data_IF_121017419992
#
_entry.id   IF_121017419992
#
_cell.length_a   1.000
_cell.length_b   1.000
_cell.length_c   1.000
_cell.angle_alpha   90.00
_cell.angle_beta   90.00
_cell.angle_gamma   90.00
#
_symmetry.space_group_name_H-M   'P 1'
#
loop_
_entity.id
_entity.type
_entity.pdbx_description
1 polymer ?
#
# COMPACT_ATOMS: atom_id res chain seq x y z
N UNK A 1 2.92 1.02 19.81
CA UNK A 1 2.17 -0.15 19.65
C UNK A 1 1.46 0.36 18.05
N UNK A 2 2.64 -0.45 17.36
CA UNK A 2 1.92 -0.98 15.63
C UNK A 2 1.13 -1.76 15.60
N UNK A 3 0.24 -1.38 14.79
CA UNK A 3 -0.88 -2.85 14.94
C UNK A 3 0.11 -3.57 13.76
N UNK A 4 0.17 -4.75 13.99
CA UNK A 4 0.36 -6.24 12.85
C UNK A 4 -0.42 -5.71 11.43
N UNK A 5 0.07 -6.00 10.65
CA UNK A 5 -0.52 -5.40 8.90
C UNK A 5 -2.21 -6.13 8.79
N UNK A 6 -2.82 -5.36 8.81
CA UNK A 6 -4.32 -5.77 8.56
C UNK A 6 -4.01 -6.64 7.40
N UNK A 7 -5.14 -7.87 7.63
CA UNK A 7 -5.79 -8.80 6.57
C UNK A 7 -6.22 -8.14 5.87
N UNK A 8 -6.22 -8.38 4.55
CA UNK A 8 -6.91 -8.04 3.05
C UNK A 8 -8.50 -7.99 3.37
N UNK A 9 -9.18 -8.32 4.68
CA UNK A 9 -10.81 -8.49 4.53
C UNK A 9 -10.85 -7.13 5.28
N UNK A 10 -9.93 -6.81 6.26
CA UNK A 10 -9.92 -5.62 7.33
C UNK A 10 -9.47 -4.49 6.69
N UNK A 11 -8.57 -4.60 5.39
CA UNK A 11 -8.18 -3.70 4.53
C UNK A 11 -9.01 -2.64 3.99
N UNK A 12 -9.83 -3.67 3.42
CA UNK A 12 -11.42 -3.50 2.40
C UNK A 12 -12.46 -3.10 3.55
N UNK A 13 -11.90 -2.62 4.71
CA UNK A 13 -13.38 -1.91 5.58
C UNK A 13 -13.05 -0.91 5.76
N UNK A 14 -11.60 -0.07 5.09
CA UNK A 14 -11.58 1.42 5.64
C UNK A 14 -11.95 1.97 3.91
N UNK A 15 -12.53 3.24 4.69
CA UNK A 15 -13.16 3.96 3.38
C UNK A 15 -11.80 5.21 2.78
N UNK A 16 -10.78 5.42 3.56
CA UNK A 16 -9.61 6.22 2.96
C UNK A 16 -8.72 5.79 3.69
N UNK A 17 -7.27 5.78 2.83
CA UNK A 17 -6.09 5.12 3.37
C UNK A 17 -4.53 6.03 3.34
N UNK A 18 -4.08 6.33 4.56
CA UNK A 18 -2.90 7.26 4.31
C UNK A 18 -1.99 6.53 3.95
N UNK A 19 -0.96 6.37 2.94
CA UNK A 19 0.67 5.72 3.33
C UNK A 19 1.46 7.05 3.18
N UNK A 20 2.06 7.15 4.50
CA UNK A 20 3.54 7.59 4.82
C UNK A 20 4.57 7.09 4.67
N UNK A 21 6.13 7.91 4.32
CA UNK A 21 6.92 7.35 4.14
C UNK A 21 7.73 8.56 4.42
N UNK A 22 8.91 8.88 5.93
CA UNK A 22 9.78 9.42 6.05
C UNK A 22 8.93 11.07 6.00
N UNK A 23 7.90 11.04 6.51
CA UNK A 23 6.76 11.98 6.79
C UNK A 23 6.29 12.89 5.51
N UNK A 24 6.49 11.95 3.94
CA UNK A 24 5.60 12.48 3.12
C UNK A 24 4.67 11.56 2.90
N UNK A 25 3.76 11.95 2.42
CA UNK A 25 2.77 11.19 1.79
C UNK A 25 2.67 10.53 0.76
N UNK A 26 2.89 9.81 0.52
CA UNK A 26 2.64 8.23 -0.98
C UNK A 26 1.39 8.35 -1.85
N UNK A 27 0.38 8.30 -0.35
CA UNK A 27 -1.11 7.97 -0.94
C UNK A 27 -1.95 8.57 0.00
N UNK A 28 -2.78 9.21 -0.70
CA UNK A 28 -4.33 9.39 0.26
C UNK A 28 -5.42 9.12 -0.79
N UNK A 29 -6.35 8.37 -0.58
CA UNK A 29 -7.70 8.06 -1.17
C UNK A 29 -8.41 6.67 -0.91
N UNK A 30 -9.00 6.31 -1.33
CA UNK A 30 -10.16 4.88 -1.14
C UNK A 30 -8.86 3.71 -1.28
N UNK A 31 -9.21 2.75 0.00
CA UNK A 31 -7.85 1.35 -0.42
C UNK A 31 -8.28 0.72 -1.25
N UNK A 32 -9.65 0.93 -1.92
CA UNK A 32 -9.90 0.21 -3.36
C UNK A 32 -9.14 0.60 -4.70
N UNK A 33 -8.56 1.94 -4.34
CA UNK A 33 -8.30 2.54 -5.65
C UNK A 33 -6.73 2.59 -5.41
N UNK A 34 -5.88 1.79 -4.33
CA UNK A 34 -4.95 2.28 -3.95
C UNK A 34 -3.61 1.19 -5.05
N UNK A 35 -4.25 0.18 -5.23
CA UNK A 35 -3.08 -0.49 -5.86
C UNK A 35 -3.08 -0.27 -7.53
N UNK A 36 -4.71 0.64 -8.25
CA UNK A 36 -3.97 0.57 -9.50
C UNK A 36 -3.46 2.04 -9.35
N UNK A 37 -3.40 3.32 -8.09
CA UNK A 37 -3.17 4.18 -8.23
C UNK A 37 -1.11 4.00 -8.43
N UNK A 38 -0.47 2.80 -7.54
CA UNK A 38 0.44 2.42 -8.04
C UNK A 38 0.92 1.96 -8.68
N UNK A 39 0.15 1.01 -9.82
CA UNK A 39 0.61 0.15 -10.97
C UNK A 39 0.61 1.19 -11.59
N UNK A 40 -0.27 2.78 -12.19
CA UNK A 40 -0.35 3.55 -13.05
C UNK A 40 1.22 4.46 -12.63
N UNK A 41 1.74 4.72 -11.71
CA UNK A 41 3.39 5.08 -11.45
C UNK A 41 4.35 4.16 -11.60
N UNK A 42 4.13 2.86 -11.69
CA UNK A 42 5.22 2.31 -12.06
C UNK A 42 5.65 1.17 -10.78
N UNK A 43 4.85 0.59 -9.79
CA UNK A 43 5.11 -0.30 -8.89
C UNK A 43 3.55 -0.89 -8.67
N UNK A 44 4.13 -2.31 -8.63
CA UNK A 44 3.25 -3.61 -8.98
C UNK A 44 3.57 -4.52 -8.46
N UNK A 45 2.92 -5.52 -7.53
CA UNK A 45 3.70 -6.80 -7.14
C UNK A 45 3.58 -7.48 -7.94
N UNK A 46 4.38 -8.57 -8.30
CA UNK A 46 4.75 -9.61 -9.13
C UNK A 46 3.46 -10.48 -8.81
N UNK A 47 3.02 -10.26 -7.41
CA UNK A 47 1.47 -11.49 -7.63
C UNK A 47 0.39 -11.12 -6.84
N UNK A 48 -0.60 -11.91 -6.28
CA UNK A 48 -1.73 -11.51 -5.90
C UNK A 48 -0.98 -11.36 -4.10
N UNK A 49 -0.93 -9.89 -3.99
CA UNK A 49 -0.37 -9.77 -2.29
C UNK A 49 -1.55 -9.27 -1.49
N UNK A 50 -1.62 -8.85 -0.24
CA UNK A 50 -2.26 -7.84 0.64
C UNK A 50 -1.57 -6.64 0.34
N UNK A 51 -2.83 -5.90 0.04
CA UNK A 51 -2.62 -4.69 -0.42
C UNK A 51 -2.10 -3.40 0.97
N UNK A 52 -1.91 -3.72 2.05
CA UNK A 52 -1.33 -3.52 3.17
C UNK A 52 0.16 -3.98 3.30
N UNK A 53 0.26 -4.76 2.95
CA UNK A 53 1.58 -5.65 3.10
C UNK A 53 2.69 -5.05 1.58
N UNK A 54 1.50 -4.70 0.69
CA UNK A 54 2.51 -3.99 -0.43
C UNK A 54 2.75 -2.55 0.16
N UNK A 55 1.69 -1.86 0.24
CA UNK A 55 1.97 -0.56 0.85
C UNK A 55 3.11 -0.29 1.82
N UNK A 56 3.33 -1.30 3.02
CA UNK A 56 4.53 -1.26 3.99
C UNK A 56 5.63 -1.35 3.24
N UNK A 57 5.65 -2.56 2.07
CA UNK A 57 6.87 -2.71 1.68
C UNK A 57 7.23 -1.40 0.25
N UNK A 58 6.26 -0.82 0.07
CA UNK A 58 6.28 0.63 -1.14
C UNK A 58 6.97 1.46 0.60
N UNK A 59 6.65 1.99 1.60
CA UNK A 59 7.10 2.91 2.18
C UNK A 59 8.01 2.59 3.18
N UNK A 60 8.71 1.26 3.14
CA UNK A 60 9.94 0.60 3.70
C UNK A 60 10.89 0.67 2.40
N UNK A 61 11.26 1.06 1.24
CA UNK A 61 11.60 1.07 0.45
C UNK A 61 12.50 -0.13 -0.36
N UNK A 62 11.38 -1.08 -0.48
CA UNK A 62 11.45 -2.29 -0.94
C UNK A 62 11.98 -2.43 -1.90
N UNK A 63 13.13 -3.25 -2.81
CA UNK A 63 13.22 -2.71 -4.43
C UNK A 63 12.17 -3.69 -4.81
N UNK A 64 11.82 -4.81 -4.45
CA UNK A 64 10.93 -6.07 -4.95
C UNK A 64 9.77 -6.03 -5.66
N UNK A 65 9.53 -4.13 -5.82
CA UNK A 65 7.58 -3.96 -6.16
C UNK A 65 8.25 -3.16 -7.06
N UNK A 66 9.34 -2.30 -7.61
CA UNK A 66 10.02 -1.20 -8.59
C UNK A 66 9.86 -2.07 -10.37
N UNK A 67 9.25 -1.69 -11.25
CA UNK A 67 9.60 -2.50 -12.68
C UNK A 67 9.99 -1.03 -13.13
#
# INVERSE_FOLDING_TARGET
>A
MSVHQPSTRVYRMFDSVLLLAEGTCLYFGAGRDAMDYFAAVGFSPAFHVNPADFMLDLANEDDEIRH
#
